data_IF_340266515482
#
_entry.id   IF_340266515482
#
_cell.length_a   1.000
_cell.length_b   1.000
_cell.length_c   1.000
_cell.angle_alpha   90.00
_cell.angle_beta   90.00
_cell.angle_gamma   90.00
#
_symmetry.space_group_name_H-M   'P 1'
#
loop_
_entity.id
_entity.type
_entity.pdbx_description
1 polymer ?
#
# COMPACT_ATOMS: atom_id res chain seq x y z
N UNK A 1 -17.26 -13.36 -20.54
CA UNK A 1 -17.43 -12.78 -19.35
C UNK A 1 -16.44 -12.02 -18.69
N UNK A 2 -16.09 -11.05 -17.65
CA UNK A 2 -15.62 -9.98 -17.32
C UNK A 2 -14.13 -10.29 -16.46
N UNK A 3 -13.53 -10.86 -17.09
CA UNK A 3 -12.10 -10.27 -16.61
C UNK A 3 -11.73 -9.42 -15.94
N UNK A 4 -11.84 -9.21 -14.20
CA UNK A 4 -10.78 -8.16 -13.55
C UNK A 4 -9.43 -8.66 -13.66
N UNK A 5 -8.64 -7.45 -14.11
CA UNK A 5 -7.57 -7.33 -14.00
C UNK A 5 -7.08 -6.81 -12.39
N UNK A 6 -5.85 -6.86 -11.59
CA UNK A 6 -5.53 -6.99 -10.71
C UNK A 6 -4.43 -6.62 -10.51
N UNK A 7 -3.60 -4.84 -10.45
CA UNK A 7 -1.85 -5.10 -10.45
C UNK A 7 -1.71 -3.65 -10.00
N UNK A 8 -0.30 -3.21 -10.45
CA UNK A 8 0.07 -1.86 -10.40
C UNK A 8 -0.02 -1.06 -12.26
N UNK A 9 -0.26 -0.12 -11.93
CA UNK A 9 -0.06 0.71 -13.33
C UNK A 9 1.03 1.86 -13.34
N UNK A 10 1.77 1.49 -14.39
CA UNK A 10 2.91 2.80 -14.43
C UNK A 10 2.39 3.71 -15.19
N UNK A 11 3.28 4.90 -14.88
CA UNK A 11 2.87 6.09 -15.62
C UNK A 11 4.50 7.01 -15.99
N UNK A 12 4.31 7.08 -17.51
CA UNK A 12 5.61 7.69 -17.66
C UNK A 12 5.25 8.90 -18.95
N UNK A 13 6.39 9.54 -19.15
CA UNK A 13 5.92 10.81 -20.05
C UNK A 13 6.16 9.85 -22.01
N UNK A 14 7.21 9.15 -21.75
CA UNK A 14 7.42 8.25 -22.74
C UNK A 14 7.79 7.17 -22.80
N UNK A 15 7.01 5.62 -23.54
CA UNK A 15 7.46 4.71 -23.17
C UNK A 15 8.85 3.82 -23.67
N UNK A 16 9.84 4.55 -23.75
CA UNK A 16 11.28 4.17 -23.32
C UNK A 16 11.40 4.88 -22.25
N UNK A 17 11.24 5.20 -21.19
CA UNK A 17 11.74 5.66 -20.18
C UNK A 17 11.48 4.10 -19.23
N UNK A 18 10.26 3.55 -19.67
CA UNK A 18 10.36 1.93 -19.24
C UNK A 18 11.67 1.22 -18.97
N UNK A 19 12.75 1.38 -20.09
CA UNK A 19 13.62 0.72 -19.97
C UNK A 19 15.12 1.86 -19.10
N UNK A 20 14.77 3.00 -19.63
CA UNK A 20 15.56 4.04 -19.14
C UNK A 20 15.47 4.14 -17.31
N UNK A 21 14.49 3.49 -17.07
CA UNK A 21 14.53 3.47 -15.50
C UNK A 21 14.77 1.69 -14.70
N UNK A 22 15.14 0.76 -16.25
CA UNK A 22 15.60 -0.39 -15.74
C UNK A 22 14.48 -1.28 -15.44
N UNK A 23 12.84 -0.46 -15.82
CA UNK A 23 11.53 -1.84 -15.13
C UNK A 23 12.02 -3.02 -15.63
N UNK A 24 12.42 -2.97 -17.02
CA UNK A 24 12.65 -4.65 -17.51
C UNK A 24 13.38 -5.36 -17.04
N UNK A 25 13.69 -5.08 -15.95
CA UNK A 25 14.96 -5.92 -15.29
C UNK A 25 14.73 -6.09 -13.77
N UNK A 26 13.18 -5.47 -13.24
CA UNK A 26 13.21 -5.40 -11.85
C UNK A 26 11.99 -6.15 -11.91
N UNK A 27 12.20 -6.97 -11.10
CA UNK A 27 11.20 -8.36 -10.65
C UNK A 27 9.80 -7.73 -9.82
N UNK A 28 9.77 -6.45 -9.29
CA UNK A 28 9.35 -5.28 -8.54
C UNK A 28 7.92 -5.06 -9.73
N UNK A 29 7.93 -4.73 -10.76
CA UNK A 29 7.48 -4.20 -11.67
C UNK A 29 6.64 -5.83 -12.78
N UNK A 30 7.14 -6.51 -12.46
CA UNK A 30 6.19 -7.97 -12.85
C UNK A 30 4.50 -8.10 -12.35
N UNK A 31 4.25 -7.13 -12.12
CA UNK A 31 3.09 -6.85 -11.41
C UNK A 31 2.46 -5.59 -11.84
N UNK A 32 2.73 -4.77 -12.51
CA UNK A 32 2.14 -3.99 -13.58
C UNK A 32 1.13 -4.59 -14.54
N UNK A 33 0.35 -4.08 -14.84
CA UNK A 33 -1.03 -4.73 -15.55
C UNK A 33 -1.09 -3.73 -16.59
N UNK A 34 -0.61 -1.94 -16.38
CA UNK A 34 -0.98 -1.00 -17.50
C UNK A 34 0.03 -0.30 -17.04
N UNK A 35 0.52 0.19 -18.62
CA UNK A 35 1.64 0.89 -18.70
C UNK A 35 0.55 2.30 -19.54
N UNK A 36 0.60 3.76 -18.89
CA UNK A 36 -0.01 4.66 -19.72
C UNK A 36 1.59 5.60 -19.74
N UNK A 37 1.10 6.14 -21.07
CA UNK A 37 2.12 7.46 -21.52
C UNK A 37 1.44 8.44 -22.38
N UNK A 38 2.49 9.43 -22.47
CA UNK A 38 2.47 10.23 -22.98
C UNK A 38 2.71 10.16 -24.71
N UNK A 39 3.85 9.65 -24.76
CA UNK A 39 3.92 9.51 -26.14
C UNK A 39 4.45 7.79 -26.20
N UNK A 40 3.79 7.04 -26.95
CA UNK A 40 4.20 5.79 -27.23
C UNK A 40 5.28 5.82 -28.58
N UNK A 41 6.80 6.13 -27.83
CA UNK A 41 8.07 5.60 -28.56
C UNK A 41 8.64 4.36 -28.95
N UNK A 42 7.80 3.74 -28.12
CA UNK A 42 8.60 2.35 -28.32
C UNK A 42 7.62 0.84 -27.67
N UNK A 43 7.73 -0.17 -28.01
CA UNK A 43 7.53 -1.23 -27.45
C UNK A 43 7.84 -1.87 -25.95
N UNK A 44 7.00 -2.07 -25.12
CA UNK A 44 7.33 -2.04 -23.76
C UNK A 44 7.22 -3.35 -23.50
N UNK A 45 7.86 -4.46 -23.22
CA UNK A 45 8.04 -5.30 -22.36
C UNK A 45 8.35 -5.57 -21.07
N UNK A 46 7.67 -7.05 -20.27
CA UNK A 46 7.78 -7.24 -19.05
C UNK A 46 9.73 -8.25 -19.23
N UNK A 47 9.82 -8.21 -17.40
CA UNK A 47 10.78 -9.30 -17.50
C UNK A 47 11.12 -10.79 -18.29
N UNK A 48 9.37 -11.52 -18.36
CA UNK A 48 9.52 -12.36 -19.00
C UNK A 48 9.86 -12.28 -20.72
N UNK A 49 9.94 -11.35 -21.31
CA UNK A 49 9.71 -10.97 -22.32
C UNK A 49 8.53 -10.50 -23.14
N UNK A 50 6.89 -11.31 -22.42
CA UNK A 50 5.63 -10.57 -23.29
C UNK A 50 5.96 -9.10 -23.20
N UNK A 51 4.52 -8.61 -24.32
CA UNK A 51 4.40 -7.54 -24.19
C UNK A 51 3.22 -6.85 -23.41
N UNK A 52 3.93 -5.45 -23.07
CA UNK A 52 3.09 -5.11 -21.58
C UNK A 52 1.92 -4.05 -22.55
N UNK A 53 0.43 -4.48 -21.62
CA UNK A 53 -0.02 -3.47 -22.41
C UNK A 53 -0.04 -1.94 -22.09
N UNK A 54 0.11 -1.39 -23.09
CA UNK A 54 0.48 0.65 -22.86
C UNK A 54 -0.68 1.23 -23.57
N UNK A 55 -1.26 2.09 -23.16
CA UNK A 55 -2.19 3.50 -23.28
C UNK A 55 -1.49 4.44 -23.09
N UNK A 56 -1.89 5.01 -24.37
CA UNK A 56 -1.06 6.37 -24.73
C UNK A 56 -2.84 6.86 -24.29
N UNK A 57 -1.96 8.20 -23.13
CA UNK A 57 -2.84 9.10 -22.34
C UNK A 57 -2.41 10.65 -23.61
N UNK A 58 -3.66 10.91 -23.93
CA UNK A 58 -3.62 12.31 -24.87
C UNK A 58 -3.42 13.76 -23.87
N UNK A 59 -2.43 14.34 -23.77
CA UNK A 59 -2.92 15.62 -22.88
C UNK A 59 -2.52 16.67 -23.68
N UNK A 60 -4.07 17.72 -23.38
CA UNK A 60 -4.00 18.54 -24.27
C UNK A 60 -2.85 19.84 -23.71
N UNK A 61 -2.82 20.75 -24.67
CA UNK A 61 -1.54 21.83 -24.56
C UNK A 61 -2.09 23.11 -23.59
N UNK A 62 -3.21 23.10 -23.03
CA UNK A 62 -3.75 23.99 -22.23
C UNK A 62 -3.33 23.40 -20.86
N UNK A 63 -3.49 22.14 -20.51
CA UNK A 63 -3.36 21.43 -19.35
C UNK A 63 -1.73 21.46 -19.33
N UNK A 64 -0.80 21.15 -20.24
CA UNK A 64 0.32 21.25 -19.92
C UNK A 64 0.89 22.73 -19.83
N UNK A 65 0.05 24.25 -20.24
CA UNK A 65 0.25 24.97 -19.84
C UNK A 65 0.14 25.51 -18.10
N UNK A 66 -0.94 25.44 -17.76
CA UNK A 66 -1.58 25.14 -16.09
C UNK A 66 -0.58 24.63 -15.56
N UNK A 67 -0.84 23.22 -16.19
CA UNK A 67 0.52 22.39 -15.05
C UNK A 67 2.05 23.25 -14.69
N UNK A 68 2.32 24.17 -15.85
CA UNK A 68 3.88 24.65 -15.87
C UNK A 68 3.51 26.26 -14.95
N UNK A 69 2.44 26.98 -14.93
CA UNK A 69 2.55 27.65 -14.91
C UNK A 69 1.67 27.66 -13.20
N UNK A 70 1.37 25.66 -12.86
CA UNK A 70 1.14 25.78 -11.25
C UNK A 70 2.87 25.85 -10.67
N UNK A 71 3.74 24.63 -11.35
CA UNK A 71 5.18 24.30 -11.31
C UNK A 71 5.72 25.67 -11.19
N UNK A 72 5.76 26.93 -11.75
CA UNK A 72 6.22 28.14 -11.83
C UNK A 72 5.85 28.90 -10.28
N UNK A 73 5.24 28.68 -10.40
CA UNK A 73 4.65 29.15 -8.41
C UNK A 73 4.76 28.47 -7.66
N UNK A 74 5.85 27.96 -7.26
CA UNK A 74 6.55 27.44 -6.12
C UNK A 74 6.40 27.99 -4.78
N UNK A 75 6.40 29.28 -4.98
CA UNK A 75 6.29 30.36 -3.46
C UNK A 75 5.60 30.30 -3.15
N UNK A 76 4.02 29.64 -3.85
CA UNK A 76 2.56 30.29 -2.82
C UNK A 76 1.93 28.70 -3.24
N UNK A 77 1.15 28.35 -2.09
CA UNK A 77 0.66 27.03 -2.01
C UNK A 77 -0.75 27.51 -3.39
N UNK A 78 -0.82 26.94 -4.39
CA UNK A 78 -1.09 26.83 -6.01
C UNK A 78 -2.72 27.36 -5.83
N UNK A 79 -3.36 26.35 -4.50
CA UNK A 79 -4.80 26.82 -3.93
C UNK A 79 -4.74 28.26 -3.01
N UNK A 80 -3.99 28.69 -3.05
CA UNK A 80 -4.14 30.04 -1.98
C UNK A 80 -4.38 30.91 -2.67
N UNK A 81 -4.77 31.52 -4.10
CA UNK A 81 -5.12 32.25 -5.42
C UNK A 81 -6.59 31.44 -5.43
N UNK A 82 -7.13 30.57 -5.10
CA UNK A 82 -8.45 30.00 -5.27
C UNK A 82 -9.31 30.06 -4.28
N UNK A 83 -8.58 30.21 -3.02
CA UNK A 83 -9.33 30.69 -1.64
C UNK A 83 -9.85 31.71 -1.72
N UNK A 84 -11.21 32.18 -2.27
CA UNK A 84 -12.04 33.28 -1.65
C UNK A 84 -11.55 33.23 -0.63
N UNK A 85 -11.59 34.42 0.13
CA UNK A 85 -11.66 34.76 1.32
C UNK A 85 -12.65 33.64 2.11
N UNK A 86 -12.47 32.69 2.94
CA UNK A 86 -13.80 32.20 3.45
C UNK A 86 -14.48 32.74 4.47
N UNK A 87 -15.21 33.23 4.55
CA UNK A 87 -15.74 33.99 6.01
C UNK A 87 -15.39 32.72 7.05
N UNK A 88 -15.17 33.22 7.81
CA UNK A 88 -15.25 32.41 9.28
C UNK A 88 -16.53 32.24 9.89
N UNK A 89 -17.41 32.42 9.37
CA UNK A 89 -19.08 32.12 9.63
C UNK A 89 -19.33 30.93 8.91
N UNK A 90 -18.53 30.77 7.85
CA UNK A 90 -18.58 29.63 7.15
C UNK A 90 -17.58 28.19 7.07
N UNK A 91 -16.40 29.15 7.70
CA UNK A 91 -15.05 27.66 7.53
C UNK A 91 -15.72 27.04 9.03
N UNK A 92 -16.08 26.98 10.05
CA UNK A 92 -16.02 26.68 11.50
C UNK A 92 -17.44 25.29 10.88
N UNK A 93 -18.93 25.78 10.49
CA UNK A 93 -19.84 24.59 10.02
C UNK A 93 -19.16 23.73 9.18
N UNK A 94 -18.19 24.17 8.01
CA UNK A 94 -17.54 22.70 6.58
C UNK A 94 -16.16 22.27 7.68
N UNK A 95 -15.56 22.58 8.76
CA UNK A 95 -14.79 21.85 9.08
C UNK A 95 -15.73 20.99 10.09
N UNK A 96 -16.36 21.22 11.07
CA UNK A 96 -17.35 20.47 11.58
C UNK A 96 -18.06 19.23 10.81
N UNK A 97 -18.95 19.96 9.61
CA UNK A 97 -19.64 18.83 8.72
C UNK A 97 -18.13 17.76 8.34
N UNK A 98 -17.16 18.21 8.18
CA UNK A 98 -16.06 17.44 7.70
C UNK A 98 -15.59 16.27 8.72
N UNK A 99 -15.40 17.13 9.86
CA UNK A 99 -15.07 16.21 11.02
C UNK A 99 -16.16 14.80 11.54
N UNK A 100 -17.15 15.45 11.23
CA UNK A 100 -18.17 14.16 11.45
C UNK A 100 -18.45 13.24 10.28
N UNK A 101 -17.96 13.61 9.10
CA UNK A 101 -17.88 12.44 8.00
C UNK A 101 -16.54 12.02 8.24
N UNK A 102 -15.96 12.27 8.67
CA UNK A 102 -14.48 11.36 8.91
C UNK A 102 -14.19 10.49 9.98
N UNK A 103 -15.46 11.26 10.77
CA UNK A 103 -15.54 10.23 12.17
C UNK A 103 -16.82 8.78 12.17
N UNK A 104 -17.85 9.30 11.04
CA UNK A 104 -18.48 8.39 10.38
C UNK A 104 -17.83 7.50 9.57
N UNK A 105 -16.72 7.99 8.95
CA UNK A 105 -16.05 6.81 8.26
C UNK A 105 -15.34 5.80 9.26
N UNK A 106 -14.36 6.30 10.32
CA UNK A 106 -13.85 5.50 11.34
C UNK A 106 -14.80 4.50 11.86
N UNK A 107 -15.96 5.24 12.48
CA UNK A 107 -16.84 4.34 13.21
C UNK A 107 -17.61 2.84 12.06
N UNK A 108 -17.95 3.40 10.63
CA UNK A 108 -18.17 2.19 10.74
C UNK A 108 -17.15 1.08 10.21
N UNK A 109 -15.62 1.59 9.73
CA UNK A 109 -14.56 0.61 9.37
C UNK A 109 -14.81 -0.29 11.09
N UNK A 110 -14.63 0.74 12.20
CA UNK A 110 -14.45 -0.43 13.21
C UNK A 110 -16.00 -1.45 13.74
N UNK A 111 -16.93 -0.75 12.95
CA UNK A 111 -18.24 -1.59 13.06
C UNK A 111 -18.28 -3.14 12.27
N UNK A 112 -17.22 -2.71 11.10
CA UNK A 112 -17.30 -4.22 9.96
C UNK A 112 -15.87 -4.25 10.64
N UNK A 113 -15.06 -4.39 10.78
CA UNK A 113 -14.36 -5.06 12.13
C UNK A 113 -14.45 -5.59 13.09
N UNK A 114 -15.36 -5.08 14.28
CA UNK A 114 -15.82 -5.81 14.84
C UNK A 114 -16.94 -6.76 14.51
N UNK A 115 -17.46 -6.51 13.66
CA UNK A 115 -18.39 -7.68 12.96
C UNK A 115 -17.97 -8.88 12.38
N UNK A 116 -16.39 -9.10 11.76
CA UNK A 116 -15.50 -9.45 11.46
C UNK A 116 -15.10 -10.67 12.75
N UNK A 117 -14.83 -10.24 13.73
CA UNK A 117 -14.44 -10.48 14.78
C UNK A 117 -15.17 -11.40 15.75
N UNK A 118 -16.51 -11.25 15.85
CA UNK A 118 -17.80 -11.98 16.17
C UNK A 118 -17.97 -11.02 17.44
N UNK A 119 -17.66 -9.75 17.56
CA UNK A 119 -17.95 -8.64 18.87
C UNK A 119 -16.34 -9.17 19.68
N UNK A 120 -15.55 -9.88 19.08
CA UNK A 120 -14.50 -9.80 20.26
C UNK A 120 -13.48 -8.28 19.90
N UNK A 121 -13.81 -7.16 20.82
CA UNK A 121 -13.22 -5.73 21.01
C UNK A 121 -11.57 -6.27 20.88
N UNK A 122 -10.86 -6.76 21.49
CA UNK A 122 -9.47 -7.05 21.67
C UNK A 122 -9.07 -7.22 20.08
N UNK A 123 -9.83 -8.78 19.39
CA UNK A 123 -9.10 -8.54 18.15
C UNK A 123 -9.39 -7.52 17.25
N UNK A 124 -10.62 -6.80 17.15
CA UNK A 124 -11.26 -6.14 15.80
C UNK A 124 -10.00 -4.79 16.60
N UNK A 125 -9.33 -4.55 18.09
CA UNK A 125 -8.95 -3.13 17.79
C UNK A 125 -7.91 -3.73 17.48
N UNK A 126 -6.84 -4.51 17.44
CA UNK A 126 -5.36 -5.32 16.96
C UNK A 126 -5.38 -4.90 15.55
N UNK A 127 -6.57 -5.64 14.77
CA UNK A 127 -6.86 -5.62 13.05
C UNK A 127 -6.81 -4.02 13.18
N UNK A 128 -7.31 -2.88 13.65
CA UNK A 128 -7.31 -2.05 13.61
C UNK A 128 -5.99 -0.98 13.91
N UNK A 129 -5.26 -1.68 14.54
CA UNK A 129 -3.59 -0.93 15.28
C UNK A 129 -3.41 -1.54 13.56
N UNK A 130 -3.16 -3.02 13.79
CA UNK A 130 -2.26 -3.27 12.21
C UNK A 130 -2.82 -2.61 10.91
N UNK A 131 -3.90 -2.30 11.01
CA UNK A 131 -4.05 -1.51 9.77
C UNK A 131 -3.92 -0.20 9.60
N UNK A 132 -3.63 0.44 11.01
CA UNK A 132 -2.65 2.02 10.82
C UNK A 132 -1.04 1.74 11.06
N UNK A 133 -0.66 1.01 10.85
CA UNK A 133 0.71 0.62 10.94
C UNK A 133 1.24 0.31 9.70
N UNK A 134 0.26 -0.23 8.91
CA UNK A 134 0.71 -0.44 7.28
C UNK A 134 0.84 0.58 6.66
N UNK A 135 0.51 1.80 7.35
CA UNK A 135 -0.25 3.22 6.58
C UNK A 135 -1.12 3.05 5.23
N UNK A 136 -0.60 3.78 4.49
CA UNK A 136 -1.97 4.39 3.58
C UNK A 136 -1.05 3.25 2.54
N UNK A 137 -0.16 2.18 1.88
CA UNK A 137 0.13 1.52 1.69
C UNK A 137 -0.27 -0.08 1.55
N UNK A 138 0.19 -0.11 2.58
CA UNK A 138 -0.34 -1.64 3.14
C UNK A 138 -1.02 -1.86 4.35
N UNK A 139 -2.29 -0.86 4.63
CA UNK A 139 -3.11 -0.91 5.65
C UNK A 139 -4.13 -2.09 5.47
N UNK A 140 -4.34 -2.57 4.35
CA UNK A 140 -5.33 -3.47 3.91
C UNK A 140 -4.57 -4.77 4.51
N UNK A 141 -3.62 -4.94 3.69
CA UNK A 141 -2.32 -6.11 3.87
C UNK A 141 -2.37 -6.52 5.58
N UNK A 142 -2.04 -5.49 6.16
CA UNK A 142 -2.05 -5.53 7.73
C UNK A 142 -2.92 -5.79 8.69
N UNK A 143 -4.22 -5.19 8.30
CA UNK A 143 -5.40 -5.58 8.37
C UNK A 143 -5.76 -7.10 8.28
N UNK A 144 -5.33 -7.70 7.06
CA UNK A 144 -5.90 -9.06 6.07
C UNK A 144 -4.58 -9.97 7.67
N UNK A 145 -3.37 -9.58 8.13
CA UNK A 145 -2.51 -10.03 8.55
C UNK A 145 -3.20 -10.26 10.07
N UNK A 146 -4.05 -9.17 10.75
CA UNK A 146 -4.81 -9.92 11.60
C UNK A 146 -5.96 -10.80 11.79
N UNK A 147 -6.37 -11.40 10.93
CA UNK A 147 -7.15 -12.41 10.50
C UNK A 147 -6.37 -13.77 10.04
N UNK A 148 -5.42 -13.82 9.97
CA UNK A 148 -3.80 -14.84 9.72
C UNK A 148 -3.72 -15.11 11.14
N UNK A 149 -3.27 -14.09 11.33
CA UNK A 149 -2.77 -14.31 12.96
C UNK A 149 -3.43 -13.62 14.05
N UNK A 150 -4.59 -14.57 14.57
CA UNK A 150 -5.44 -13.97 15.98
C UNK A 150 -5.06 -13.41 17.36
N UNK A 151 -5.00 -12.12 17.54
CA UNK A 151 -4.10 -11.66 18.94
C UNK A 151 -4.25 -12.71 19.60
N UNK A 152 -4.68 -13.81 20.07
CA UNK A 152 -5.18 -14.37 21.01
C UNK A 152 -3.35 -15.62 21.38
N UNK A 153 -2.67 -15.70 20.26
CA UNK A 153 -2.04 -16.18 19.64
C UNK A 153 -0.82 -15.32 20.00
N UNK A 154 -0.41 -14.42 19.85
CA UNK A 154 0.74 -13.41 19.99
C UNK A 154 0.87 -12.99 21.84
N UNK A 155 -0.42 -12.92 22.08
CA UNK A 155 -0.97 -13.28 23.60
C UNK A 155 0.31 -14.13 24.36
N UNK A 156 0.20 -15.72 23.76
CA UNK A 156 0.61 -16.36 24.33
C UNK A 156 2.05 -16.55 24.39
N UNK A 157 2.82 -15.81 23.60
CA UNK A 157 4.27 -15.33 23.19
C UNK A 157 4.84 -13.97 23.99
N UNK A 158 3.54 -13.67 24.28
CA UNK A 158 4.25 -11.85 24.92
C UNK A 158 5.20 -11.72 25.77
N UNK A 159 5.61 -12.48 26.32
CA UNK A 159 7.03 -12.57 26.75
C UNK A 159 8.57 -12.70 26.48
N UNK A 160 8.06 -13.61 24.94
CA UNK A 160 9.44 -13.57 23.85
C UNK A 160 9.58 -12.67 22.68
N UNK A 161 10.15 -12.05 22.82
CA UNK A 161 9.85 -10.95 21.51
C UNK A 161 10.62 -11.51 19.87
N UNK A 162 11.24 -12.65 20.03
CA UNK A 162 12.13 -13.62 19.19
C UNK A 162 10.48 -14.52 18.47
N UNK A 163 9.84 -14.44 19.09
CA UNK A 163 8.38 -15.61 18.74
C UNK A 163 7.30 -14.71 18.35
N UNK A 164 7.41 -13.22 18.72
CA UNK A 164 6.63 -12.57 18.26
C UNK A 164 7.09 -11.73 16.77
N UNK A 165 8.77 -11.34 17.08
CA UNK A 165 8.78 -11.05 15.50
C UNK A 165 8.44 -12.17 14.69
N UNK A 166 8.78 -13.45 14.97
CA UNK A 166 8.99 -14.65 14.10
C UNK A 166 7.61 -14.99 14.00
N UNK A 167 6.61 -15.35 14.59
CA UNK A 167 4.94 -15.05 14.55
C UNK A 167 4.68 -13.55 12.93
N UNK A 168 5.12 -12.40 13.46
CA UNK A 168 4.25 -11.07 12.90
C UNK A 168 4.83 -11.47 11.32
N UNK A 169 6.70 -11.42 11.39
CA UNK A 169 7.43 -11.47 9.94
C UNK A 169 7.31 -12.72 9.39
N UNK A 170 6.92 -13.86 9.71
CA UNK A 170 6.81 -15.21 9.22
C UNK A 170 5.34 -15.24 8.38
N UNK A 171 4.51 -14.80 9.03
CA UNK A 171 2.82 -15.04 8.93
C UNK A 171 2.76 -13.63 7.68
N UNK A 172 3.47 -12.88 7.50
CA UNK A 172 3.32 -11.30 6.68
C UNK A 172 4.27 -12.11 5.05
N UNK A 173 4.85 -13.16 5.81
CA UNK A 173 5.69 -13.79 4.52
C UNK A 173 7.33 -12.63 4.27
N UNK A 174 7.67 -11.82 5.36
CA UNK A 174 8.62 -10.72 5.43
C UNK A 174 9.97 -11.14 6.05
N UNK A 175 10.48 -12.57 6.29
CA UNK A 175 11.38 -13.32 6.80
C UNK A 175 12.53 -12.89 5.86
N UNK A 176 12.29 -13.37 4.62
CA UNK A 176 13.17 -13.09 3.81
C UNK A 176 13.75 -11.63 3.80
N UNK A 177 13.59 -10.65 4.35
CA UNK A 177 13.88 -9.12 3.94
C UNK A 177 15.33 -8.92 5.16
N UNK A 178 14.84 -9.40 5.99
CA UNK A 178 15.66 -9.24 7.07
C UNK A 178 17.58 -9.88 6.73
N UNK A 179 18.19 -9.03 7.07
CA UNK A 179 19.67 -9.35 6.82
C UNK A 179 20.09 -10.67 6.91
N UNK A 180 21.25 -11.29 6.35
CA UNK A 180 21.13 -12.59 5.85
C UNK A 180 22.01 -12.51 7.52
N UNK A 181 22.05 -13.23 8.31
CA UNK A 181 22.66 -13.74 9.18
C UNK A 181 22.04 -15.20 10.84
N UNK A 182 22.59 -15.17 11.66
CA UNK A 182 22.05 -15.81 12.70
C UNK A 182 20.80 -15.57 13.02
N UNK A 183 20.48 -14.59 13.17
CA UNK A 183 19.11 -13.43 13.70
C UNK A 183 17.98 -14.11 12.49
N UNK A 184 18.05 -14.13 11.73
CA UNK A 184 17.02 -14.46 10.18
C UNK A 184 16.85 -15.71 10.18
N UNK A 185 18.09 -16.65 10.48
CA UNK A 185 17.93 -17.90 10.39
C UNK A 185 17.55 -18.68 11.89
N UNK A 186 17.30 -17.91 13.27
CA UNK A 186 16.58 -18.19 14.26
C UNK A 186 15.04 -17.96 14.02
N UNK A 187 14.92 -17.17 13.34
CA UNK A 187 13.66 -16.19 13.44
C UNK A 187 12.94 -16.91 12.14
N UNK A 188 13.55 -17.76 11.04
CA UNK A 188 12.93 -18.90 10.16
C UNK A 188 12.51 -20.02 11.07
N UNK A 189 13.25 -20.60 11.95
CA UNK A 189 13.34 -21.66 12.29
C UNK A 189 12.35 -21.79 13.74
N UNK A 190 11.85 -20.60 14.08
CA UNK A 190 11.40 -20.63 15.10
C UNK A 190 9.90 -20.04 14.62
N UNK A 191 9.88 -19.41 13.19
CA UNK A 191 8.53 -19.58 12.52
C UNK A 191 7.67 -20.72 12.07
N UNK A 192 9.05 -21.53 11.50
CA UNK A 192 8.62 -22.90 11.06
C UNK A 192 8.07 -24.18 12.10
N UNK A 193 8.66 -24.00 13.66
CA UNK A 193 7.80 -24.17 14.27
C UNK A 193 6.94 -23.79 14.54
N UNK A 194 6.71 -22.67 15.44
CA UNK A 194 5.07 -22.24 15.48
C UNK A 194 4.09 -21.93 14.59
N UNK A 195 4.45 -22.02 13.25
CA UNK A 195 3.31 -22.33 12.28
C UNK A 195 2.94 -24.13 12.34
N UNK A 196 3.97 -24.55 12.41
CA UNK A 196 3.60 -26.04 12.34
C UNK A 196 2.74 -26.25 13.62
N UNK A 197 2.69 -25.96 14.65
CA UNK A 197 2.24 -25.91 16.11
C UNK A 197 1.01 -25.03 15.78
N UNK A 198 0.60 -24.34 15.43
CA UNK A 198 -0.67 -24.07 15.11
C UNK A 198 -1.47 -23.38 13.91
N UNK A 199 -0.96 -24.61 12.97
CA UNK A 199 -1.65 -24.48 11.78
C UNK A 199 -1.81 -23.01 10.99
N UNK A 200 -0.35 -21.85 10.84
CA UNK A 200 -0.75 -20.95 10.08
C UNK A 200 -0.10 -20.78 9.20
N UNK A 201 -1.00 -20.36 7.83
CA UNK A 201 -0.36 -19.92 6.83
C UNK A 201 0.02 -18.36 6.16
N UNK A 202 0.87 -18.38 6.18
CA UNK A 202 1.65 -17.06 5.26
C UNK A 202 0.76 -16.00 4.75
N UNK A 203 0.75 -15.05 4.35
CA UNK A 203 -0.13 -14.04 3.35
C UNK A 203 0.05 -14.62 2.46
N UNK A 204 -0.85 -14.65 1.24
CA UNK A 204 -0.16 -14.73 -0.35
C UNK A 204 0.64 -13.71 -0.49
N UNK A 205 1.86 -13.74 -1.42
CA UNK A 205 2.76 -13.04 -1.93
C UNK A 205 2.48 -12.12 -2.55
N UNK A 206 3.23 -11.29 -2.59
CA UNK A 206 2.55 -9.90 -2.95
C UNK A 206 2.14 -9.31 -2.10
N UNK A 207 1.19 -9.38 -1.31
CA UNK A 207 -0.16 -8.82 -0.42
C UNK A 207 0.68 -8.15 0.70
N UNK A 208 1.88 -7.58 0.73
CA UNK A 208 2.51 -6.94 1.00
C UNK A 208 3.08 -5.54 -0.04
N UNK A 209 3.34 -4.62 -0.17
CA UNK A 209 3.67 -4.10 -0.91
C UNK A 209 4.96 -3.26 -0.52
N UNK A 210 6.29 -3.25 -1.32
CA UNK A 210 7.48 -2.34 -0.92
C UNK A 210 7.38 -1.09 -0.99
N UNK A 211 7.30 -0.33 -0.56
CA UNK A 211 7.46 1.46 -1.08
C UNK A 211 8.47 1.76 -2.04
N UNK A 212 8.43 1.92 -2.25
CA UNK A 212 9.06 2.24 -3.93
C UNK A 212 9.63 3.55 -3.24
N UNK A 213 11.07 3.46 -3.23
CA UNK A 213 12.05 4.75 -3.03
C UNK A 213 12.41 4.69 -4.34
N UNK A 214 11.73 6.47 -4.42
CA UNK A 214 12.25 7.39 -5.80
C UNK A 214 13.93 7.24 -5.59
N UNK A 215 14.32 6.72 -6.79
CA UNK A 215 15.70 7.34 -7.21
C UNK A 215 15.72 8.39 -6.89
N UNK A 216 17.26 8.66 -5.92
CA UNK A 216 17.33 9.87 -5.85
C UNK A 216 18.41 10.73 -7.19
#
# INVERSE_FOLDING_TARGET
GDIRWCGAVEIHRASAEWYRHGHDQDPAYSSVILHIVEADDRPVHYPSGEGMPTCLLLVSEELRAQEQELVKSIHELPCARLSSPWREENRRPFLACLYRLRLRRKVALLHTLLARSEGDWAQAGYALLLRYLGFGLNGDAFELLASYLPLHLLEKHRDDLGQLEALLLGTAGLLSLLPEGEERAQRETEYAFLSHKYALKPLPAGTCRRARTRPT
#
